data_IF_294129853984
#
_entry.id   IF_294129853984
#
_cell.length_a   1.000
_cell.length_b   1.000
_cell.length_c   1.000
_cell.angle_alpha   90.00
_cell.angle_beta   90.00
_cell.angle_gamma   90.00
#
_symmetry.space_group_name_H-M   'P 1'
#
loop_
_entity.id
_entity.type
_entity.pdbx_description
1 polymer ?
#
# COMPACT_ATOMS: atom_id res chain seq x y z
N UNK A 1 -11.75 7.94 -1.98
CA UNK A 1 -11.02 7.94 -3.18
C UNK A 1 -9.92 6.47 -3.64
N UNK A 2 -9.87 5.99 -4.91
CA UNK A 2 -9.92 4.88 -5.07
C UNK A 2 -7.79 4.71 -5.21
N UNK A 3 -7.42 3.49 -4.85
CA UNK A 3 -6.50 3.17 -5.26
C UNK A 3 -5.58 3.23 -6.16
N UNK A 4 -6.65 3.57 -7.71
CA UNK A 4 -6.16 3.23 -8.91
C UNK A 4 -4.83 4.68 -9.38
N UNK A 5 -4.86 5.05 -8.39
CA UNK A 5 -3.03 6.20 -8.37
C UNK A 5 -1.83 5.17 -8.22
N UNK A 6 -1.75 4.33 -7.27
CA UNK A 6 -0.96 3.72 -6.70
C UNK A 6 -0.04 2.26 -7.90
N UNK A 7 -1.00 1.85 -8.55
CA UNK A 7 -0.82 0.70 -9.30
C UNK A 7 0.20 -0.44 -8.92
N UNK A 8 1.35 -0.68 -8.80
CA UNK A 8 2.23 -1.71 -8.44
C UNK A 8 2.97 -1.01 -7.23
N UNK A 9 3.03 -1.40 -6.21
CA UNK A 9 4.01 -1.48 -4.80
C UNK A 9 4.83 -2.24 -4.42
N UNK A 10 6.14 -1.92 -3.60
CA UNK A 10 6.52 -2.54 -3.45
C UNK A 10 7.04 -2.08 -1.60
N UNK A 11 6.80 -2.97 -0.84
CA UNK A 11 6.72 -3.17 0.97
C UNK A 11 7.59 -3.99 1.51
N UNK A 12 8.09 -3.32 2.75
CA UNK A 12 8.97 -4.42 3.73
C UNK A 12 7.68 -5.68 4.30
N UNK A 13 7.38 -6.52 4.53
CA UNK A 13 6.35 -7.64 5.49
C UNK A 13 7.55 -8.41 5.88
N UNK A 14 7.57 -8.46 6.99
CA UNK A 14 8.45 -8.91 7.92
C UNK A 14 10.12 -9.05 7.76
N UNK A 15 10.81 -8.06 7.25
CA UNK A 15 11.89 -8.30 7.28
C UNK A 15 12.20 -8.42 5.35
N UNK A 16 10.97 -8.78 4.77
CA UNK A 16 11.24 -9.24 3.12
C UNK A 16 10.46 -8.49 2.33
N UNK A 17 11.06 -8.04 1.46
CA UNK A 17 10.52 -6.80 0.21
C UNK A 17 9.41 -7.53 -0.39
N UNK A 18 8.32 -7.82 -0.41
CA UNK A 18 7.01 -8.03 -1.32
C UNK A 18 6.78 -6.74 -2.28
N UNK A 19 6.37 -7.23 -3.44
CA UNK A 19 5.54 -6.34 -4.73
C UNK A 19 4.40 -6.74 -5.01
N UNK A 20 3.29 -5.78 -5.15
CA UNK A 20 2.02 -6.13 -5.27
C UNK A 20 0.97 -5.06 -5.99
N UNK A 21 -0.33 -4.92 -6.06
CA UNK A 21 -1.18 -4.10 -6.88
C UNK A 21 -2.21 -3.73 -5.63
N UNK A 22 -1.56 -2.21 -5.65
CA UNK A 22 -2.67 -1.65 -4.82
C UNK A 22 -3.90 -2.03 -5.42
N UNK A 23 -5.23 -2.29 -4.97
CA UNK A 23 -6.19 -2.82 -5.20
C UNK A 23 -7.17 -1.65 -4.23
N UNK A 24 -6.67 -0.96 -2.88
CA UNK A 24 -7.70 -0.08 -2.18
C UNK A 24 -7.12 0.86 -1.49
N UNK A 25 -7.48 2.01 -1.53
CA UNK A 25 -6.84 2.78 -0.25
C UNK A 25 -8.06 4.03 0.72
N UNK A 26 -8.06 2.78 2.10
CA UNK A 26 -8.37 3.74 3.56
C UNK A 26 -7.65 4.95 3.90
N UNK A 27 -8.16 6.63 3.27
CA UNK A 27 -7.74 7.54 3.70
C UNK A 27 -8.06 7.69 5.35
N UNK A 28 -6.89 7.51 6.51
CA UNK A 28 -7.51 7.72 7.67
C UNK A 28 -7.68 9.02 8.08
N UNK A 29 -9.95 9.35 8.05
CA UNK A 29 -10.03 10.15 8.25
C UNK A 29 -9.92 11.12 9.39
N UNK A 30 -9.41 10.25 10.73
CA UNK A 30 -9.22 11.32 12.24
C UNK A 30 -8.29 10.29 13.05
N UNK A 31 -6.73 9.66 12.40
CA UNK A 31 -5.75 9.60 13.04
C UNK A 31 -4.44 10.52 12.59
N UNK A 32 -3.59 11.20 14.00
CA UNK A 32 -3.28 12.05 13.62
C UNK A 32 -1.38 10.85 12.87
N UNK A 33 -1.37 11.03 11.63
CA UNK A 33 -0.59 10.53 10.67
C UNK A 33 -0.87 10.86 9.39
N UNK A 34 0.09 11.37 8.74
CA UNK A 34 0.21 11.51 7.25
C UNK A 34 -0.21 10.71 6.10
N UNK A 35 -0.98 9.69 6.90
CA UNK A 35 -0.38 8.29 5.98
C UNK A 35 -1.55 7.24 5.99
N UNK A 36 -2.46 7.41 4.21
CA UNK A 36 -3.20 6.42 4.23
C UNK A 36 -3.13 5.16 4.87
N UNK A 37 -4.05 4.16 4.73
CA UNK A 37 -3.70 2.65 4.48
C UNK A 37 -3.77 2.34 3.15
N UNK A 38 -2.90 1.51 2.15
CA UNK A 38 -3.24 0.63 1.60
C UNK A 38 -3.43 -0.77 1.28
N UNK A 39 -4.57 -1.36 0.63
CA UNK A 39 -4.33 -2.67 0.81
C UNK A 39 -3.77 -2.92 -0.47
N UNK A 40 -2.97 -4.25 -0.98
CA UNK A 40 -2.16 -4.62 -1.59
C UNK A 40 -2.14 -5.96 -2.06
N UNK A 41 -2.79 -6.61 -2.82
CA UNK A 41 -3.02 -7.89 -3.56
C UNK A 41 -1.33 -8.32 -3.87
N UNK A 42 -1.22 -9.16 -3.19
CA UNK A 42 0.55 -9.75 -3.91
C UNK A 42 -0.37 -11.40 -3.97
N UNK A 43 -0.51 -12.37 -5.43
CA UNK A 43 -0.64 -13.30 -5.74
C UNK A 43 -1.76 -13.68 -4.98
N UNK A 44 -3.11 -13.03 -5.16
CA UNK A 44 -4.09 -13.36 -4.47
C UNK A 44 -4.29 -13.33 -2.87
N UNK A 45 -3.03 -12.59 -1.84
CA UNK A 45 -3.21 -12.43 -0.88
C UNK A 45 -3.26 -10.72 -0.63
N UNK A 46 -4.16 -10.38 0.43
CA UNK A 46 -4.36 -8.83 0.76
C UNK A 46 -3.63 -8.35 1.88
N UNK A 47 -2.94 -7.65 1.13
CA UNK A 47 -1.81 -7.14 2.66
C UNK A 47 -2.51 -5.16 3.01
N UNK A 48 -2.29 -5.38 4.66
CA UNK A 48 -2.45 -3.85 4.39
C UNK A 48 -1.31 -3.20 4.75
N UNK A 49 -0.74 -2.13 4.36
CA UNK A 49 0.52 -1.38 4.84
C UNK A 49 0.05 0.42 4.66
N UNK A 50 0.99 1.50 4.99
CA UNK A 50 0.94 2.46 5.07
C UNK A 50 1.25 3.24 4.12
N UNK A 51 1.14 3.99 3.55
CA UNK A 51 1.50 4.99 2.06
C UNK A 51 2.71 5.12 2.62
N UNK A 52 3.52 5.21 3.32
CA UNK A 52 4.75 5.94 3.59
C UNK A 52 5.43 4.42 3.49
N UNK A 53 5.17 3.78 3.96
CA UNK A 53 5.99 2.04 3.35
C UNK A 53 5.92 1.40 2.11
N UNK A 54 5.33 2.01 1.58
CA UNK A 54 4.56 1.70 0.06
C UNK A 54 5.24 2.71 -0.81
N UNK A 55 6.39 1.81 -1.47
CA UNK A 55 7.50 2.39 -2.54
C UNK A 55 6.84 2.28 -3.39
N UNK A 56 6.73 2.84 -4.54
CA UNK A 56 6.68 2.88 -6.20
C UNK A 56 8.09 2.34 -6.66
N UNK A 57 7.82 1.38 -7.25
CA UNK A 57 8.86 0.53 -7.83
C UNK A 57 9.27 1.68 -9.11
N UNK A 58 8.73 1.84 -9.54
CA UNK A 58 7.86 2.51 -11.03
C UNK A 58 8.70 3.96 -11.27
N UNK A 59 8.60 4.83 -10.67
CA UNK A 59 9.05 6.35 -9.98
C UNK A 59 10.30 6.41 -10.13
#
# INVERSE_FOLDING_TARGET
MSAAGYGRVAFDFAGRELEGTAVDFEPAGDVSGPDGILTVDVDGLTYRVTESEAADPDR
#
